data_IF_125398961044
#
_entry.id   IF_125398961044
#
_cell.length_a   1.000
_cell.length_b   1.000
_cell.length_c   1.000
_cell.angle_alpha   90.00
_cell.angle_beta   90.00
_cell.angle_gamma   90.00
#
_symmetry.space_group_name_H-M   'P 1'
#
loop_
_entity.id
_entity.type
_entity.pdbx_description
1 polymer ?
#
# COMPACT_ATOMS: atom_id res chain seq x y z
N UNK A 1 -8.80 -9.99 19.21
CA UNK A 1 -7.65 -10.74 19.58
C UNK A 1 -8.09 -10.98 21.13
N UNK A 2 -8.63 -11.56 21.77
CA UNK A 2 -8.49 -11.83 23.46
C UNK A 2 -7.30 -11.12 23.98
N UNK A 3 -7.73 -10.12 24.39
CA UNK A 3 -6.60 -9.32 25.80
C UNK A 3 -6.75 -9.93 27.47
N UNK A 4 -5.56 -9.27 28.08
CA UNK A 4 -6.02 -9.75 29.89
C UNK A 4 -7.36 -8.68 29.96
N UNK A 5 -7.97 -9.43 31.21
CA UNK A 5 -9.24 -8.51 31.67
C UNK A 5 -9.00 -7.40 31.76
N UNK A 6 -9.99 -6.78 30.96
CA UNK A 6 -9.93 -5.00 31.08
C UNK A 6 -9.10 -4.29 30.24
N UNK A 7 -8.75 -5.25 29.22
CA UNK A 7 -7.99 -4.63 27.50
C UNK A 7 -9.09 -4.83 26.44
N UNK A 8 -9.27 -4.39 25.21
CA UNK A 8 -9.72 -4.43 24.26
C UNK A 8 -8.84 -3.93 23.31
N UNK A 9 -8.51 -5.21 22.47
CA UNK A 9 -7.60 -5.33 21.31
C UNK A 9 -8.39 -5.55 19.75
N UNK A 10 -7.91 -4.05 19.07
CA UNK A 10 -8.54 -4.32 17.53
C UNK A 10 -7.89 -4.72 17.12
N UNK A 11 -7.50 -4.75 15.63
CA UNK A 11 -6.59 -6.01 14.59
C UNK A 11 -7.58 -4.97 13.61
N UNK A 12 -7.16 -4.03 12.70
CA UNK A 12 -8.10 -3.92 11.26
C UNK A 12 -6.43 -3.92 9.84
N UNK A 13 -6.82 -3.66 8.79
CA UNK A 13 -6.14 -3.39 7.75
C UNK A 13 -6.25 -1.68 7.84
N UNK A 14 -5.83 -1.13 7.07
CA UNK A 14 -5.93 -0.11 6.26
C UNK A 14 -4.73 0.09 5.07
N UNK A 15 -5.23 0.95 4.05
CA UNK A 15 -4.09 1.37 3.12
C UNK A 15 -2.93 2.43 3.48
N UNK A 16 -1.80 2.25 3.11
CA UNK A 16 -0.67 2.92 3.52
C UNK A 16 -0.37 4.02 3.08
N UNK A 17 -1.36 5.05 2.04
CA UNK A 17 -1.18 6.23 1.50
C UNK A 17 -1.14 5.96 -0.08
N UNK A 18 -0.47 6.50 -0.63
CA UNK A 18 0.23 6.41 -2.04
C UNK A 18 0.78 5.55 -2.52
N UNK A 19 0.58 4.65 -3.65
CA UNK A 19 1.12 3.62 -4.38
C UNK A 19 1.67 4.18 -5.64
N UNK A 20 2.81 3.75 -5.62
CA UNK A 20 3.41 4.01 -7.42
C UNK A 20 3.12 2.95 -7.83
N UNK A 21 2.63 2.45 -9.03
CA UNK A 21 2.72 1.34 -9.84
C UNK A 21 3.35 1.97 -11.07
N UNK A 22 5.10 1.42 -11.48
CA UNK A 22 5.61 1.22 -12.46
C UNK A 22 5.27 0.17 -13.26
N UNK A 23 4.80 0.41 -14.79
CA UNK A 23 4.85 -0.42 -15.69
C UNK A 23 6.09 -0.05 -16.79
N UNK A 24 6.70 -1.43 -16.96
CA UNK A 24 7.55 -1.05 -18.08
C UNK A 24 6.43 -1.37 -19.77
N UNK A 25 7.41 -0.32 -20.54
CA UNK A 25 6.89 -1.07 -21.99
C UNK A 25 6.26 -2.06 -22.28
N UNK A 26 6.85 -3.31 -22.48
CA UNK A 26 6.14 -4.52 -22.42
C UNK A 26 5.24 -5.58 -21.07
N UNK A 27 4.47 -4.39 -20.28
CA UNK A 27 3.80 -5.04 -19.02
C UNK A 27 2.84 -5.36 -19.79
N UNK A 28 2.47 -6.35 -19.24
CA UNK A 28 0.61 -7.08 -19.39
C UNK A 28 0.26 -6.16 -18.52
N UNK A 29 -1.15 -5.30 -19.95
CA UNK A 29 -2.27 -4.76 -19.46
C UNK A 29 -2.96 -5.60 -18.24
N UNK A 30 -2.94 -7.31 -18.02
CA UNK A 30 -4.32 -7.59 -17.08
C UNK A 30 -3.20 -7.73 -15.65
N UNK A 31 -2.13 -7.17 -15.91
CA UNK A 31 -1.08 -7.62 -14.63
C UNK A 31 -1.21 -6.41 -14.06
N UNK A 32 -1.12 -4.95 -14.68
CA UNK A 32 -0.96 -3.56 -14.44
C UNK A 32 -2.75 -3.67 -13.78
N UNK A 33 -3.43 -4.05 -14.14
CA UNK A 33 -4.78 -3.73 -13.89
C UNK A 33 -5.15 -4.56 -12.36
N UNK A 34 -4.24 -5.59 -12.40
CA UNK A 34 -4.78 -6.72 -10.75
C UNK A 34 -3.63 -5.97 -9.66
N UNK A 35 -2.60 -5.18 -10.00
CA UNK A 35 -2.32 -4.07 -9.10
C UNK A 35 -2.59 -3.21 -8.69
N UNK A 36 -3.25 -2.47 -9.86
CA UNK A 36 -3.99 -1.37 -9.48
C UNK A 36 -5.57 -1.72 -8.34
N UNK A 37 -5.62 -2.92 -9.22
CA UNK A 37 -7.24 -3.04 -8.11
C UNK A 37 -6.93 -3.61 -6.86
N UNK A 38 -5.63 -4.30 -6.90
CA UNK A 38 -5.15 -4.55 -5.25
C UNK A 38 -4.92 -3.36 -4.41
N UNK A 39 -4.15 -2.48 -5.13
CA UNK A 39 -3.83 -1.27 -4.55
C UNK A 39 -4.88 -0.45 -3.48
N UNK A 40 -6.15 -0.09 -4.61
CA UNK A 40 -7.44 0.62 -4.60
C UNK A 40 -7.80 -0.01 -3.84
N UNK A 41 -8.12 -1.77 -3.86
CA UNK A 41 -9.18 -2.44 -2.98
C UNK A 41 -8.07 -2.66 -1.31
N UNK A 42 -7.57 -2.18 -0.99
CA UNK A 42 -6.69 -2.06 0.01
C UNK A 42 -6.94 -0.15 0.73
N UNK A 43 -7.57 0.46 -0.19
CA UNK A 43 -8.05 1.98 0.35
C UNK A 43 -6.39 2.68 0.12
N UNK A 44 -5.69 2.41 -1.23
CA UNK A 44 -4.70 3.59 -1.45
C UNK A 44 -5.21 4.28 -2.48
N UNK A 45 -4.14 5.03 -2.51
CA UNK A 45 -4.47 6.20 -3.70
C UNK A 45 -3.34 5.97 -4.85
N UNK A 46 -3.17 5.58 -6.11
CA UNK A 46 -2.54 5.57 -6.90
C UNK A 46 -1.80 6.78 -7.92
N UNK A 47 -0.30 6.60 -8.29
CA UNK A 47 -0.05 7.11 -9.78
C UNK A 47 0.70 5.88 -10.12
N UNK A 48 0.08 5.64 -11.27
CA UNK A 48 0.22 5.04 -12.85
C UNK A 48 1.60 5.06 -13.36
N UNK A 49 2.54 4.80 -13.75
CA UNK A 49 3.59 5.36 -14.16
C UNK A 49 4.16 4.40 -15.51
N UNK A 50 3.99 5.13 -16.83
CA UNK A 50 4.45 4.34 -17.65
C UNK A 50 3.98 5.17 -19.08
N UNK A 51 4.61 4.57 -20.17
CA UNK A 51 5.09 5.86 -21.40
C UNK A 51 3.63 4.89 -22.62
N UNK A 52 2.13 3.56 -22.17
CA UNK A 52 1.44 2.87 -22.41
C UNK A 52 0.30 3.83 -23.35
N UNK A 53 0.04 4.05 -23.77
CA UNK A 53 -1.17 5.05 -24.41
C UNK A 53 -2.43 4.79 -23.70
N UNK A 54 -2.71 3.47 -23.47
CA UNK A 54 -4.08 3.41 -22.87
C UNK A 54 -3.89 3.16 -20.90
N UNK A 55 -2.52 4.21 -20.55
CA UNK A 55 -2.81 4.00 -18.56
C UNK A 55 -2.98 5.47 -19.01
N UNK A 56 -3.27 6.21 -19.90
CA UNK A 56 -3.92 7.90 -19.68
C UNK A 56 -5.45 7.87 -19.61
N UNK A 57 -6.21 7.08 -20.13
CA UNK A 57 -7.03 6.73 -19.92
C UNK A 57 -8.23 6.21 -18.72
N UNK A 58 -6.97 4.99 -17.69
CA UNK A 58 -7.17 4.65 -16.53
C UNK A 58 -8.11 5.54 -15.56
N UNK A 59 -7.39 6.73 -15.60
CA UNK A 59 -8.15 7.82 -14.60
C UNK A 59 -9.48 8.24 -15.12
N UNK A 60 -9.95 8.79 -16.22
CA UNK A 60 -10.97 8.54 -16.57
C UNK A 60 -11.67 7.38 -16.15
N UNK A 61 -11.57 6.24 -16.29
CA UNK A 61 -12.33 5.08 -16.31
C UNK A 61 -12.33 4.97 -15.01
N UNK A 62 -11.94 5.39 -13.69
CA UNK A 62 -12.19 4.99 -12.20
C UNK A 62 -13.07 6.23 -11.83
N UNK A 63 -12.77 7.21 -12.85
CA UNK A 63 -13.89 8.20 -12.05
C UNK A 63 -15.98 7.76 -12.65
N UNK A 64 -15.67 7.48 -13.78
CA UNK A 64 -16.79 6.98 -14.26
C UNK A 64 -17.23 5.48 -13.72
N UNK A 65 -16.67 4.42 -12.68
CA UNK A 65 -16.74 3.68 -12.12
C UNK A 65 -17.11 4.22 -10.82
N UNK A 66 -16.97 5.43 -10.50
CA UNK A 66 -17.54 6.20 -9.65
C UNK A 66 -16.59 6.53 -8.15
N UNK A 67 -14.83 6.11 -8.55
CA UNK A 67 -14.24 6.51 -8.03
C UNK A 67 -13.69 7.91 -7.60
N UNK A 68 -13.23 8.90 -6.24
CA UNK A 68 -12.56 10.44 -6.53
C UNK A 68 -11.87 10.29 -7.42
N UNK A 69 -12.06 11.61 -8.59
CA UNK A 69 -10.96 12.14 -9.33
C UNK A 69 -9.63 12.33 -9.12
N UNK A 70 -9.55 12.09 -7.54
CA UNK A 70 -7.59 12.43 -7.21
C UNK A 70 -7.31 10.92 -7.13
N UNK A 71 -7.92 9.45 -7.24
CA UNK A 71 -7.64 8.33 -6.29
C UNK A 71 -6.31 7.85 -6.91
N UNK A 72 -6.60 8.23 -8.67
CA UNK A 72 -6.11 7.52 -9.70
C UNK A 72 -5.60 8.48 -10.70
N UNK A 73 -4.00 8.48 -10.44
CA UNK A 73 -3.60 9.66 -11.79
C UNK A 73 -2.18 8.76 -12.32
N UNK A 74 -2.16 9.03 -13.79
CA UNK A 74 -1.11 8.31 -14.90
C UNK A 74 -0.54 9.57 -14.72
N UNK A 75 0.83 9.14 -15.04
CA UNK A 75 2.19 9.84 -15.22
C UNK A 75 3.26 9.23 -16.32
N UNK A 76 4.00 9.71 -17.22
CA UNK A 76 4.86 9.07 -17.85
C UNK A 76 6.31 8.35 -17.21
N UNK A 77 6.85 7.62 -17.69
CA UNK A 77 7.94 7.09 -16.98
C UNK A 77 8.70 7.35 -15.86
N UNK A 78 9.17 8.73 -16.49
CA UNK A 78 10.51 9.65 -15.91
C UNK A 78 9.63 9.91 -14.97
N UNK A 79 8.50 10.51 -14.93
CA UNK A 79 7.85 11.20 -13.34
C UNK A 79 7.92 9.92 -12.57
N UNK A 80 7.41 8.55 -13.08
CA UNK A 80 7.47 7.84 -12.19
C UNK A 80 8.92 7.62 -11.36
N UNK A 81 10.04 7.22 -11.98
CA UNK A 81 10.90 7.33 -11.60
C UNK A 81 11.75 8.40 -10.44
N UNK A 82 10.84 9.44 -10.79
CA UNK A 82 11.56 10.70 -10.38
C UNK A 82 10.35 10.56 -8.93
N UNK A 83 9.38 10.00 -8.45
CA UNK A 83 8.84 9.22 -7.34
C UNK A 83 8.67 8.84 -6.91
N UNK A 84 10.09 8.02 -7.46
CA UNK A 84 10.52 6.54 -6.31
C UNK A 84 11.65 6.92 -6.04
N UNK A 85 12.42 8.31 -6.46
CA UNK A 85 13.75 8.58 -5.86
C UNK A 85 13.20 10.18 -4.47
N UNK A 86 11.99 10.63 -4.96
CA UNK A 86 12.15 11.25 -3.53
C UNK A 86 10.51 12.02 -3.44
N UNK A 87 9.89 11.40 -4.28
CA UNK A 87 8.28 11.32 -3.58
C UNK A 87 8.17 11.05 -2.32
N UNK A 88 6.65 11.54 -2.11
CA UNK A 88 6.22 11.39 -0.75
C UNK A 88 4.82 9.81 -0.91
N UNK A 89 5.21 8.57 -1.30
CA UNK A 89 4.98 7.24 -1.05
C UNK A 89 4.92 6.68 -0.43
N UNK A 90 4.21 5.93 -0.17
CA UNK A 90 4.03 4.85 0.68
C UNK A 90 4.87 3.80 -0.14
N UNK A 91 4.71 3.03 -1.35
CA UNK A 91 5.43 1.73 -1.59
C UNK A 91 5.53 1.92 -2.78
N UNK A 92 5.99 1.09 -3.38
CA UNK A 92 6.14 0.57 -5.17
C UNK A 92 5.63 -0.70 -5.44
N UNK A 93 4.94 -0.43 -6.63
CA UNK A 93 4.74 -1.86 -7.28
C UNK A 93 4.90 -1.57 -8.76
N UNK A 94 5.43 -2.92 -9.16
CA UNK A 94 5.87 -2.56 -10.54
C UNK A 94 5.89 -4.29 -11.69
N UNK A 95 5.61 -3.81 -12.92
CA UNK A 95 4.96 -5.04 -13.71
C UNK A 95 6.47 -4.73 -14.44
N UNK A 96 7.30 -5.52 -14.47
CA UNK A 96 8.79 -5.13 -15.37
C UNK A 96 9.48 -6.47 -15.31
N UNK A 97 10.51 -6.59 -15.91
CA UNK A 97 11.41 -7.08 -16.04
C UNK A 97 12.24 -7.76 -14.87
N UNK A 98 12.94 -8.78 -14.60
CA UNK A 98 13.93 -8.93 -13.94
C UNK A 98 14.87 -8.35 -13.37
N UNK A 99 15.50 -7.39 -14.48
CA UNK A 99 16.72 -6.76 -14.37
C UNK A 99 15.87 -5.28 -14.32
N UNK A 100 15.03 -4.82 -14.54
CA UNK A 100 14.54 -3.24 -13.94
C UNK A 100 13.61 -3.45 -12.77
N UNK A 101 13.06 -4.74 -12.62
CA UNK A 101 13.07 -4.60 -10.73
C UNK A 101 14.28 -4.74 -10.13
N UNK A 102 15.09 -5.21 -10.23
CA UNK A 102 16.72 -5.57 -9.69
C UNK A 102 17.08 -3.30 -9.74
N UNK A 103 16.76 -3.22 -10.63
CA UNK A 103 17.52 -1.65 -10.89
C UNK A 103 16.54 -0.52 -10.01
N UNK A 104 15.09 -0.53 -9.63
CA UNK A 104 14.60 -0.47 -8.66
C UNK A 104 14.70 -0.51 -7.41
N UNK A 105 14.93 -1.95 -6.90
CA UNK A 105 15.48 -2.45 -6.02
C UNK A 105 16.67 -1.43 -5.36
N UNK A 106 17.65 -1.25 -6.19
CA UNK A 106 18.78 -0.34 -5.77
C UNK A 106 18.40 1.11 -6.01
N UNK A 107 17.73 1.48 -6.59
CA UNK A 107 17.27 2.74 -6.41
C UNK A 107 16.75 3.06 -5.18
N UNK A 108 15.55 2.29 -4.78
CA UNK A 108 14.86 2.55 -3.67
C UNK A 108 15.92 2.33 -2.31
N UNK A 109 16.76 1.74 -2.40
CA UNK A 109 17.89 1.44 -1.43
C UNK A 109 19.16 2.57 -1.24
N UNK A 110 18.82 3.53 -2.07
CA UNK A 110 19.50 4.91 -2.11
C UNK A 110 18.56 5.63 -1.55
N UNK A 111 17.25 6.00 -1.09
CA UNK A 111 16.54 6.66 -1.00
C UNK A 111 16.44 7.16 0.85
N UNK A 112 16.33 8.32 1.32
CA UNK A 112 16.44 8.78 2.56
C UNK A 112 15.43 8.62 2.88
N UNK A 113 15.42 8.56 4.26
CA UNK A 113 13.61 8.04 5.16
C UNK A 113 13.50 6.74 4.83
N UNK A 114 12.21 6.54 4.91
CA UNK A 114 11.14 5.24 5.44
C UNK A 114 11.57 4.49 4.27
N UNK A 115 11.84 3.19 4.95
CA UNK A 115 11.88 2.05 3.81
C UNK A 115 10.98 1.77 2.92
N UNK A 116 10.47 1.76 2.02
CA UNK A 116 9.49 1.39 1.01
C UNK A 116 9.62 -0.10 0.40
N UNK A 117 8.59 -0.62 0.76
CA UNK A 117 8.09 -1.78 0.02
C UNK A 117 7.73 -1.73 -1.60
N UNK A 118 8.63 -2.86 -2.25
CA UNK A 118 8.63 -3.15 -3.29
C UNK A 118 7.66 -4.10 -4.09
N UNK A 119 6.55 -4.10 -4.49
CA UNK A 119 5.62 -5.26 -5.26
C UNK A 119 6.07 -5.56 -6.46
N UNK A 120 6.60 -6.80 -7.03
CA UNK A 120 6.84 -6.71 -7.98
C UNK A 120 6.69 -8.00 -8.92
N UNK A 121 5.83 -8.19 -9.85
CA UNK A 121 5.57 -9.35 -10.57
C UNK A 121 6.51 -9.16 -12.22
N UNK A 122 7.41 -10.47 -12.49
CA UNK A 122 8.48 -9.70 -13.16
C UNK A 122 8.14 -10.92 -14.29
N UNK A 123 7.03 -11.68 -14.63
CA UNK A 123 6.30 -11.98 -15.69
C UNK A 123 7.06 -13.61 -16.16
N UNK A 124 8.46 -13.83 -15.31
CA UNK A 124 9.36 -14.87 -15.44
C UNK A 124 8.26 -15.61 -15.01
N UNK A 125 7.24 -16.67 -15.81
CA UNK A 125 6.34 -18.16 -14.88
C UNK A 125 5.61 -17.50 -13.94
N UNK A 126 4.46 -18.13 -14.16
CA UNK A 126 3.20 -18.38 -13.13
C UNK A 126 3.76 -19.14 -11.91
N UNK A 127 4.86 -18.68 -11.14
CA UNK A 127 5.24 -19.69 -9.97
C UNK A 127 3.91 -19.20 -8.79
N UNK A 128 3.11 -19.87 -8.94
CA UNK A 128 1.76 -20.11 -8.02
C UNK A 128 1.73 -18.53 -7.78
N UNK A 129 0.75 -18.08 -8.53
CA UNK A 129 -0.25 -16.74 -7.84
C UNK A 129 -0.79 -16.91 -6.74
N UNK A 130 -0.25 -15.38 -6.04
CA UNK A 130 -0.59 -15.39 -4.88
C UNK A 130 -1.78 -15.72 -4.94
N UNK A 131 -3.18 -16.07 -3.67
CA UNK A 131 -4.24 -15.64 -3.89
C UNK A 131 -4.05 -14.44 -3.99
N UNK A 132 -5.72 -13.99 -4.60
CA UNK A 132 -5.85 -12.73 -4.81
C UNK A 132 -5.59 -11.86 -3.36
N UNK A 133 -6.22 -12.86 -2.13
CA UNK A 133 -6.61 -12.30 -1.24
C UNK A 133 -4.51 -11.85 -0.26
N UNK A 134 -4.11 -12.64 -0.50
CA UNK A 134 -2.63 -12.39 0.09
C UNK A 134 -1.67 -11.69 -1.01
N UNK A 135 -2.20 -11.15 -2.40
CA UNK A 135 -1.47 -10.78 -2.76
C UNK A 135 -2.24 -8.79 -2.66
N UNK A 136 -3.60 -8.98 -2.01
CA UNK A 136 -4.09 -7.62 -1.57
C UNK A 136 -3.47 -7.04 -0.26
N UNK A 137 -2.93 -7.82 0.52
CA UNK A 137 -2.52 -8.05 1.87
C UNK A 137 -1.46 -7.26 2.18
N UNK A 138 -0.52 -7.23 0.61
CA UNK A 138 0.73 -6.37 0.68
C UNK A 138 0.21 -5.13 0.11
N UNK A 139 -0.78 -4.80 0.01
CA UNK A 139 -0.64 -3.37 -0.38
C UNK A 139 -1.13 -2.26 0.93
N UNK A 140 -1.55 -3.22 2.14
CA UNK A 140 -2.18 -2.75 3.42
C UNK A 140 -0.77 -3.11 4.52
N UNK A 141 -1.55 -2.01 5.38
CA UNK A 141 -0.90 -2.41 7.07
C UNK A 141 -1.93 -2.52 7.73
N UNK A 142 -1.47 -3.37 9.03
CA UNK A 142 -2.16 -3.95 10.03
C UNK A 142 -2.00 -2.55 11.05
N UNK A 143 -2.73 -2.70 11.63
CA UNK A 143 -3.43 -1.36 12.87
C UNK A 143 -3.90 -1.88 14.40
N UNK A 144 -3.40 -2.18 15.28
CA UNK A 144 -3.63 -2.51 16.29
C UNK A 144 -4.50 -1.19 17.51
N UNK A 145 -5.37 -1.26 17.64
CA UNK A 145 -6.28 0.30 18.77
C UNK A 145 -6.09 -1.05 20.29
N UNK A 146 -5.42 -0.40 21.20
CA UNK A 146 -5.25 -1.18 22.55
C UNK A 146 -6.18 -0.41 22.99
N UNK A 147 -7.43 -0.42 23.68
CA UNK A 147 -7.94 0.28 24.75
C UNK A 147 -8.03 -0.43 26.12
N UNK A 148 -7.25 0.10 27.14
CA UNK A 148 -6.90 -0.21 28.73
C UNK A 148 -7.82 0.64 29.64
N UNK A 149 -8.86 0.11 29.90
CA UNK A 149 -10.39 0.12 31.13
C UNK A 149 -9.69 -0.04 32.44
N UNK A 150 -8.70 -0.54 32.71
CA UNK A 150 -8.44 -1.32 34.25
C UNK A 150 -7.83 0.35 35.27
N UNK A 151 -7.49 1.39 34.65
CA UNK A 151 -6.35 1.96 34.63
C UNK A 151 -6.97 2.91 35.32
N UNK A 152 -8.09 3.18 35.10
CA UNK A 152 -9.51 4.45 35.02
C UNK A 152 -10.49 4.38 36.31
N UNK A 153 -10.11 3.28 37.14
CA UNK A 153 -11.55 2.41 37.88
C UNK A 153 -10.83 1.96 39.09
N UNK A 154 -9.33 1.14 39.15
CA UNK A 154 -9.22 0.72 40.36
C UNK A 154 -8.16 1.90 41.15
N UNK A 155 -7.71 2.53 40.95
CA UNK A 155 -6.29 3.41 41.21
C UNK A 155 -7.65 4.37 42.51
N UNK A 156 -8.68 4.84 41.85
CA UNK A 156 -9.65 6.20 42.32
C UNK A 156 -10.09 5.29 43.73
N UNK A 157 -10.74 4.05 43.71
CA UNK A 157 -10.92 3.44 45.34
C UNK A 157 -10.05 3.13 46.24
N UNK A 158 -9.00 2.89 45.59
CA UNK A 158 -7.93 2.60 46.76
C UNK A 158 -7.08 4.03 47.52
N UNK A 159 -6.88 5.44 46.76
CA UNK A 159 -6.39 6.01 46.76
C UNK A 159 -7.30 6.86 47.64
N UNK A 160 -8.90 6.64 47.72
CA UNK A 160 -10.17 7.19 48.78
C UNK A 160 -9.88 6.24 50.19
N UNK A 161 -9.12 5.15 50.11
CA UNK A 161 -9.89 4.47 51.41
C UNK A 161 -8.39 5.03 52.36
N UNK A 162 -7.49 5.65 52.24
CA UNK A 162 -6.12 6.02 52.89
C UNK A 162 -6.16 7.32 53.41
N UNK A 163 -7.61 7.90 53.57
CA UNK A 163 -7.73 8.92 54.77
C UNK A 163 -8.89 9.07 55.45
N UNK A 164 -8.72 7.96 56.60
CA UNK A 164 -9.25 7.53 57.61
C UNK A 164 -8.37 6.81 58.65
#
# INVERSE_FOLDING_TARGET
MPGPTGETNDLYCQGRGVYLIQADKDAEPAKIIRHLGAALAAGNAVILAGDQKWLAVIPALAQQAGLPAKLVKAVGTNTGLGAMYDGDIAGVSCVASLDRVTSFKQLLAKRDGAILSLISDSGAEDDGALPDEAFLHRFATEKTITINTTAAGGNASLMSMEED
#
